data_IF_251871068385
#
_entry.id   IF_251871068385
#
_cell.length_a   1.000
_cell.length_b   1.000
_cell.length_c   1.000
_cell.angle_alpha   90.00
_cell.angle_beta   90.00
_cell.angle_gamma   90.00
#
_symmetry.space_group_name_H-M   'P 1'
#
loop_
_entity.id
_entity.type
_entity.pdbx_description
1 polymer ?
#
# COMPACT_ATOMS: atom_id res chain seq x y z
N UNK A 1 12.94 -4.89 -25.23
CA UNK A 1 11.95 -5.73 -24.20
C UNK A 1 10.56 -5.45 -24.83
N UNK A 2 9.78 -6.75 -25.32
CA UNK A 2 8.44 -7.25 -25.65
C UNK A 2 7.59 -6.85 -24.65
N UNK A 3 6.91 -5.87 -24.41
CA UNK A 3 5.47 -5.98 -22.92
C UNK A 3 4.64 -7.03 -23.72
N UNK A 4 4.27 -8.11 -22.77
CA UNK A 4 3.29 -9.16 -22.66
C UNK A 4 1.86 -7.83 -22.63
N UNK A 5 0.91 -8.09 -23.33
CA UNK A 5 -0.28 -7.32 -23.28
C UNK A 5 -1.04 -7.99 -21.64
N UNK A 6 -1.57 -7.44 -21.00
CA UNK A 6 -1.99 -7.85 -19.72
C UNK A 6 -3.62 -8.37 -19.83
N UNK A 7 -3.47 -9.89 -20.12
CA UNK A 7 -4.72 -10.86 -20.21
C UNK A 7 -5.62 -10.18 -19.44
N UNK A 8 -6.74 -9.55 -19.47
CA UNK A 8 -8.10 -9.59 -18.53
C UNK A 8 -8.69 -10.20 -18.79
N UNK A 9 -8.35 -11.87 -17.66
CA UNK A 9 -9.47 -12.90 -17.40
C UNK A 9 -10.12 -12.69 -16.58
N UNK A 10 -11.06 -13.38 -16.42
CA UNK A 10 -12.21 -13.65 -15.42
C UNK A 10 -11.52 -14.95 -14.52
N UNK A 11 -11.74 -14.89 -13.34
CA UNK A 11 -11.48 -15.96 -12.49
C UNK A 11 -12.49 -17.25 -13.00
N UNK A 12 -13.57 -17.52 -13.45
CA UNK A 12 -13.87 -18.59 -14.18
C UNK A 12 -13.12 -19.13 -15.51
N UNK A 13 -12.64 -18.21 -15.80
CA UNK A 13 -11.88 -18.59 -17.80
C UNK A 13 -10.43 -18.62 -16.61
N UNK A 14 -9.85 -18.38 -15.78
CA UNK A 14 -8.27 -18.82 -15.35
C UNK A 14 -8.90 -20.30 -14.70
N UNK A 15 -9.64 -20.18 -13.98
CA UNK A 15 -10.18 -22.07 -13.41
C UNK A 15 -10.07 -22.95 -14.40
N UNK A 16 -10.64 -22.68 -15.43
CA UNK A 16 -10.88 -23.72 -16.83
C UNK A 16 -9.72 -23.74 -17.34
N UNK A 17 -8.70 -22.98 -17.83
CA UNK A 17 -7.14 -22.98 -18.14
C UNK A 17 -6.74 -23.63 -17.39
N UNK A 18 -6.53 -23.40 -16.02
CA UNK A 18 -5.87 -24.38 -15.31
C UNK A 18 -6.56 -25.96 -15.25
N UNK A 19 -7.43 -25.86 -15.06
CA UNK A 19 -8.00 -27.56 -15.73
C UNK A 19 -8.00 -28.19 -16.91
N UNK A 20 -7.67 -27.33 -17.94
CA UNK A 20 -6.79 -27.75 -19.35
C UNK A 20 -5.71 -28.16 -19.30
N UNK A 21 -5.08 -28.20 -18.60
CA UNK A 21 -3.55 -28.22 -18.34
C UNK A 21 -2.92 -29.42 -17.58
N UNK A 22 -2.32 -29.64 -18.41
CA UNK A 22 -1.39 -31.23 -18.18
C UNK A 22 -0.76 -31.17 -16.61
N UNK A 23 -0.81 -33.09 -15.92
CA UNK A 23 -0.46 -32.80 -14.28
C UNK A 23 1.16 -31.95 -14.70
N UNK A 24 2.33 -31.66 -15.31
CA UNK A 24 3.31 -31.64 -15.27
C UNK A 24 2.99 -29.78 -15.39
N UNK A 25 1.94 -29.03 -16.24
CA UNK A 25 2.22 -27.78 -16.17
C UNK A 25 1.53 -27.36 -15.43
N UNK A 26 0.68 -28.35 -14.38
CA UNK A 26 -0.12 -28.01 -12.85
C UNK A 26 0.89 -27.43 -12.07
N UNK A 27 1.97 -28.56 -12.31
CA UNK A 27 2.68 -28.47 -11.25
C UNK A 27 3.88 -27.36 -11.70
N UNK A 28 4.10 -27.01 -12.36
CA UNK A 28 5.04 -25.99 -13.03
C UNK A 28 4.43 -24.32 -12.44
N UNK A 29 3.18 -24.16 -12.54
CA UNK A 29 1.96 -23.30 -12.12
C UNK A 29 2.44 -23.20 -10.28
N UNK A 30 2.16 -24.26 -10.14
CA UNK A 30 2.24 -24.19 -8.05
C UNK A 30 3.53 -23.90 -7.99
N UNK A 31 4.44 -24.46 -8.59
CA UNK A 31 6.05 -23.60 -8.13
C UNK A 31 6.28 -22.33 -8.47
N UNK A 32 5.63 -21.93 -9.33
CA UNK A 32 5.50 -20.38 -10.19
C UNK A 32 5.38 -19.58 -8.78
N UNK A 33 4.04 -20.20 -8.80
CA UNK A 33 3.00 -19.51 -7.62
C UNK A 33 3.96 -19.11 -6.01
N UNK A 34 4.06 -19.99 -5.63
CA UNK A 34 5.13 -20.49 -4.41
C UNK A 34 6.17 -19.81 -4.24
N UNK A 35 6.83 -19.71 -5.39
CA UNK A 35 7.99 -18.31 -5.65
C UNK A 35 7.71 -17.22 -6.21
N UNK A 36 6.48 -16.46 -6.32
CA UNK A 36 5.88 -15.45 -6.27
C UNK A 36 6.23 -14.71 -5.25
N UNK A 37 6.79 -13.85 -4.92
CA UNK A 37 7.42 -13.05 -3.69
C UNK A 37 5.86 -12.27 -3.52
N UNK A 38 5.56 -12.67 -2.16
CA UNK A 38 4.11 -12.11 -1.43
C UNK A 38 4.45 -10.63 -1.56
N UNK A 39 4.06 -9.29 -2.41
CA UNK A 39 4.10 -8.61 -2.65
C UNK A 39 3.44 -7.26 -0.92
N UNK A 40 2.42 -8.35 -1.21
CA UNK A 40 2.07 -7.99 0.23
C UNK A 40 2.35 -7.57 1.68
N UNK A 41 3.14 -8.90 1.88
CA UNK A 41 4.42 -9.17 2.76
C UNK A 41 5.42 -8.25 3.44
N UNK A 42 5.88 -7.73 2.38
CA UNK A 42 6.68 -6.55 2.26
C UNK A 42 5.63 -5.56 2.62
N UNK A 43 4.44 -5.01 2.37
CA UNK A 43 3.77 -3.57 2.72
C UNK A 43 3.36 -3.63 3.92
N UNK A 44 2.91 -5.08 4.67
CA UNK A 44 2.85 -5.35 6.18
C UNK A 44 3.96 -4.84 7.35
N UNK A 45 4.94 -5.63 6.56
CA UNK A 45 6.76 -5.66 7.50
C UNK A 45 6.62 -4.10 7.53
N UNK A 46 6.94 -3.30 6.28
CA UNK A 46 6.64 -2.11 6.53
C UNK A 46 5.98 -1.29 7.74
N UNK A 47 4.57 -1.33 7.58
CA UNK A 47 3.98 -0.87 8.80
C UNK A 47 4.18 -1.50 10.46
N UNK A 48 4.46 -2.51 10.53
CA UNK A 48 5.15 -3.32 11.04
C UNK A 48 6.05 -2.68 11.92
N UNK A 49 7.30 -2.42 11.04
CA UNK A 49 8.44 -1.45 11.67
C UNK A 49 8.22 -0.35 12.05
N UNK A 50 7.48 0.59 10.77
CA UNK A 50 7.36 1.69 11.69
C UNK A 50 6.09 2.30 13.13
N UNK A 51 5.12 1.37 13.25
CA UNK A 51 4.34 1.15 14.50
C UNK A 51 5.32 0.48 15.69
N UNK A 52 6.59 -0.09 15.41
CA UNK A 52 7.49 0.05 16.27
C UNK A 52 8.32 0.90 16.99
N UNK A 53 8.54 2.47 16.55
CA UNK A 53 9.13 3.46 16.55
C UNK A 53 8.57 4.07 17.79
N UNK A 54 9.35 4.53 18.76
CA UNK A 54 9.03 4.80 20.17
C UNK A 54 7.92 6.15 20.56
N UNK A 55 8.09 6.06 19.06
CA UNK A 55 7.30 7.83 18.83
C UNK A 55 6.05 7.45 18.50
N UNK A 56 5.54 6.03 17.73
CA UNK A 56 4.70 6.21 17.15
C UNK A 56 2.93 5.72 18.14
N UNK A 57 2.06 6.84 17.30
CA UNK A 57 1.01 6.84 18.52
C UNK A 57 0.99 7.85 19.50
N UNK A 58 2.46 8.55 19.86
CA UNK A 58 2.72 9.74 21.08
C UNK A 58 1.56 10.96 20.83
N UNK A 59 1.02 10.93 19.98
CA UNK A 59 0.08 11.58 19.22
C UNK A 59 -1.80 11.88 19.37
N UNK A 60 -1.78 10.14 19.54
CA UNK A 60 -2.86 10.09 19.43
C UNK A 60 -3.91 10.09 20.00
N UNK A 61 -3.85 10.75 21.68
CA UNK A 61 -4.71 11.40 22.48
C UNK A 61 -4.53 12.64 22.44
N UNK A 62 -3.70 13.53 21.42
CA UNK A 62 -3.75 14.87 21.38
C UNK A 62 -5.59 15.45 20.94
N UNK A 63 -5.81 16.13 21.77
CA UNK A 63 -7.40 16.44 21.68
C UNK A 63 -7.35 17.49 19.88
N UNK A 64 -6.22 18.36 20.13
CA UNK A 64 -6.31 18.93 18.75
C UNK A 64 -6.14 18.44 17.58
N UNK A 65 -5.55 17.26 17.55
CA UNK A 65 -5.32 16.30 16.49
C UNK A 65 -6.54 15.55 16.06
N UNK A 66 -7.72 15.40 17.05
CA UNK A 66 -8.51 14.86 16.85
C UNK A 66 -9.57 15.19 15.12
N UNK A 67 -9.20 16.34 14.98
CA UNK A 67 -9.40 17.42 13.50
C UNK A 67 -7.99 17.52 12.88
N UNK A 68 -7.56 17.24 12.80
CA UNK A 68 -5.70 17.43 12.36
C UNK A 68 -6.32 18.29 10.97
N UNK A 69 -6.82 18.65 10.50
CA UNK A 69 -7.27 19.31 9.33
C UNK A 69 -7.41 20.97 9.94
N UNK A 70 -8.58 21.18 10.86
CA UNK A 70 -8.86 22.17 11.35
C UNK A 70 -7.31 22.89 12.08
N UNK A 71 -6.98 22.07 13.10
CA UNK A 71 -5.43 22.48 13.72
C UNK A 71 -4.35 22.83 12.70
N UNK A 72 -3.98 21.85 11.87
CA UNK A 72 -3.01 22.68 10.59
C UNK A 72 -3.62 24.19 9.69
N UNK A 73 -4.92 24.05 9.49
CA UNK A 73 -5.80 25.37 9.14
C UNK A 73 -5.20 26.28 10.23
N UNK A 74 -5.47 26.60 11.44
CA UNK A 74 -5.69 27.67 12.63
C UNK A 74 -3.63 27.47 12.53
N UNK A 75 -3.03 26.51 12.61
CA UNK A 75 -1.48 26.87 12.74
C UNK A 75 -0.90 27.07 11.78
N UNK A 76 -1.58 27.31 10.25
CA UNK A 76 -1.07 28.14 8.96
C UNK A 76 -1.61 29.61 9.14
N UNK A 77 -2.69 30.05 9.66
CA UNK A 77 -2.63 31.16 9.58
C UNK A 77 -2.04 32.52 9.68
N UNK A 78 -0.80 32.54 11.27
CA UNK A 78 0.14 32.84 11.75
C UNK A 78 1.23 33.19 10.82
N UNK A 79 1.57 31.71 9.96
CA UNK A 79 2.27 32.15 8.95
C UNK A 79 2.10 32.58 7.71
N UNK A 80 1.04 32.56 6.98
CA UNK A 80 0.69 33.48 5.84
C UNK A 80 0.87 34.73 6.79
N UNK A 81 -0.05 34.85 7.67
CA UNK A 81 0.15 36.16 8.49
C UNK A 81 1.67 36.95 8.30
N UNK A 82 2.96 36.42 8.33
CA UNK A 82 4.21 36.73 8.45
C UNK A 82 4.75 36.81 7.43
N UNK A 83 4.07 35.62 5.87
CA UNK A 83 4.59 35.97 4.85
C UNK A 83 4.50 37.19 4.12
N UNK A 84 2.92 37.37 4.48
CA UNK A 84 2.42 38.66 3.79
C UNK A 84 2.63 39.75 4.71
N UNK A 85 3.39 39.89 5.52
CA UNK A 85 4.35 41.39 6.43
C UNK A 85 5.55 41.58 5.39
N UNK A 86 6.36 40.56 4.62
CA UNK A 86 7.59 40.48 3.82
C UNK A 86 7.45 41.64 2.89
N UNK A 87 6.35 42.67 2.27
CA UNK A 87 6.55 43.47 1.50
C UNK A 87 6.54 45.08 2.30
#
# INVERSE_FOLDING_TARGET
MRALPKLELSEEQVVELVRQLSPDAKRRVMQLLGSVPNQSAESEASVSEFAKLPCFGMWADHEALQDSDAWVRKEREPWHRRASRRD
#
